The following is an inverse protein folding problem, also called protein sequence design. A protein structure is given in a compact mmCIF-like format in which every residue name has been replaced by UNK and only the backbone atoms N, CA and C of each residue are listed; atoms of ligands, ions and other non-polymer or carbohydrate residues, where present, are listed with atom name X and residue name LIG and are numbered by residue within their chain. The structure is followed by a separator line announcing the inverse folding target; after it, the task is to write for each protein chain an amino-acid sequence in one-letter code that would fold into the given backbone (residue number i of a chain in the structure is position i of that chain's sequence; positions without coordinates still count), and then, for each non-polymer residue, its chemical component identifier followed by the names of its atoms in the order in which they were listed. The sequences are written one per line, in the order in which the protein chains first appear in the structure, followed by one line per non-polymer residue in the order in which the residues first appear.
data_IF_739025280749
#
_entry.id   IF_739025280749
#
_cell.length_a   1.000
_cell.length_b   1.000
_cell.length_c   1.000
_cell.angle_alpha   90.00
_cell.angle_beta   90.00
_cell.angle_gamma   90.00
#
_symmetry.space_group_name_H-M   'P 1'
#
loop_
_entity.id
_entity.type
_entity.pdbx_description
1 polymer ?
#
# COMPACT_ATOMS: atom_id res chain seq x y z
N UNK A 1 1.45 17.01 -24.53
CA UNK A 1 0.94 16.72 -23.28
C UNK A 1 0.73 15.35 -22.50
N UNK A 2 0.69 14.79 -22.09
CA UNK A 2 0.69 13.47 -21.50
C UNK A 2 -0.75 13.62 -20.32
N UNK A 3 -2.03 14.08 -20.86
CA UNK A 3 -2.71 13.92 -19.83
C UNK A 3 -2.91 12.63 -19.17
N UNK A 4 -2.22 12.39 -18.28
CA UNK A 4 -2.27 11.22 -17.36
C UNK A 4 -4.03 11.59 -16.49
N UNK A 5 -4.81 10.89 -17.63
CA UNK A 5 -5.46 10.61 -16.49
C UNK A 5 -5.70 10.02 -14.92
N UNK A 6 -6.07 11.24 -14.14
CA UNK A 6 -5.90 11.07 -12.48
C UNK A 6 -7.53 10.25 -12.45
N UNK A 7 -7.68 8.87 -12.88
CA UNK A 7 -8.51 8.01 -12.53
C UNK A 7 -9.66 8.35 -11.15
N UNK A 8 -8.92 8.58 -10.80
CA UNK A 8 -9.45 8.46 -9.15
C UNK A 8 -9.55 9.84 -8.58
N UNK A 9 -10.78 10.33 -7.80
CA UNK A 9 -11.15 11.58 -7.43
C UNK A 9 -9.74 11.75 -5.88
N UNK A 10 -9.69 13.32 -5.77
CA UNK A 10 -8.46 13.32 -4.60
C UNK A 10 -8.74 12.91 -3.53
N UNK A 11 -10.10 12.97 -3.17
CA UNK A 11 -10.46 12.13 -1.76
C UNK A 11 -10.42 10.91 -1.65
N UNK A 12 -10.19 9.66 -3.03
CA UNK A 12 -10.40 8.22 -2.94
C UNK A 12 -8.97 8.46 -2.91
N UNK A 13 -7.93 8.74 -3.39
CA UNK A 13 -6.51 8.92 -3.42
C UNK A 13 -6.01 9.12 -1.98
N UNK A 14 -6.48 10.41 -1.90
CA UNK A 14 -6.04 10.15 -0.45
C UNK A 14 -6.73 9.38 0.86
N UNK A 15 -7.37 8.85 0.42
CA UNK A 15 -8.18 7.40 1.52
C UNK A 15 -7.30 6.20 1.49
N UNK A 16 -7.02 6.25 0.10
CA UNK A 16 -6.18 4.78 -0.53
C UNK A 16 -4.77 5.26 0.17
N UNK A 17 -4.01 6.15 0.34
CA UNK A 17 -2.72 6.38 0.83
C UNK A 17 -2.69 6.51 2.00
N UNK A 18 -3.78 7.09 2.73
CA UNK A 18 -4.00 6.55 4.40
C UNK A 18 -3.87 5.32 4.56
N UNK A 19 -4.81 4.37 3.89
CA UNK A 19 -5.03 3.14 4.85
C UNK A 19 -4.02 2.08 4.30
N UNK A 20 -3.09 2.42 3.38
CA UNK A 20 -1.99 1.28 2.49
C UNK A 20 -1.17 1.96 3.90
N UNK A 21 -0.51 3.59 4.13
CA UNK A 21 0.32 3.86 5.16
C UNK A 21 -0.20 3.21 6.54
N UNK A 22 -1.00 3.50 7.28
CA UNK A 22 -1.99 2.72 8.83
C UNK A 22 -1.37 1.09 8.19
N UNK A 23 -1.79 0.55 7.35
CA UNK A 23 -0.99 -0.83 7.39
C UNK A 23 -0.02 -1.29 7.02
N UNK A 24 1.22 -0.43 6.40
CA UNK A 24 2.36 -0.61 6.73
C UNK A 24 2.72 -0.44 7.87
N UNK A 25 2.70 0.57 8.93
CA UNK A 25 3.23 0.84 9.92
C UNK A 25 2.95 0.36 11.00
N UNK A 26 1.57 -0.40 10.55
CA UNK A 26 0.96 -1.49 12.09
C UNK A 26 1.40 -2.78 11.48
N UNK A 27 1.69 -3.12 10.65
CA UNK A 27 2.04 -4.88 10.39
C UNK A 27 3.18 -4.97 10.32
N UNK A 28 4.32 -4.07 9.81
CA UNK A 28 5.47 -4.55 9.99
C UNK A 28 6.30 -3.84 10.63
N UNK A 29 7.43 -4.42 11.42
CA UNK A 29 8.41 -3.68 12.55
C UNK A 29 9.51 -2.80 11.81
N UNK A 30 9.55 -1.77 12.01
CA UNK A 30 11.33 -1.28 12.14
C UNK A 30 10.99 -0.24 11.31
N UNK A 31 9.73 0.13 10.85
CA UNK A 31 9.31 1.13 9.76
C UNK A 31 9.86 2.68 10.37
N UNK A 32 11.21 3.31 9.51
CA UNK A 32 12.00 4.45 9.59
C UNK A 32 11.06 5.28 8.83
N UNK A 33 11.32 4.81 7.59
CA UNK A 33 11.15 5.70 6.29
C UNK A 33 10.13 4.84 5.77
N UNK A 34 9.04 5.76 5.01
CA UNK A 34 7.69 4.98 4.00
C UNK A 34 7.60 5.75 3.10
N UNK A 35 7.35 6.02 1.98
CA UNK A 35 7.29 6.14 0.73
C UNK A 35 5.69 5.92 -0.06
N UNK A 36 4.79 6.45 -0.37
CA UNK A 36 3.81 5.88 -0.92
C UNK A 36 2.94 6.83 -2.21
N UNK A 37 2.98 5.95 -3.60
CA UNK A 37 2.77 6.63 -4.46
C UNK A 37 1.62 7.24 -4.39
N UNK A 38 1.05 7.63 -5.62
CA UNK A 38 -0.29 7.81 -5.99
C UNK A 38 -1.04 6.26 -6.42
N UNK A 39 -2.17 5.91 -6.14
CA UNK A 39 -2.81 5.19 -6.78
C UNK A 39 -2.92 4.83 -8.56
N UNK A 40 -2.39 3.65 -8.60
CA UNK A 40 -2.65 3.25 -10.49
C UNK A 40 -4.02 2.22 -10.65
N UNK A 41 -4.04 1.16 -11.78
CA UNK A 41 -5.04 0.60 -12.21
C UNK A 41 -3.98 -0.65 -13.02
N UNK A 42 -3.98 -2.01 -12.12
CA UNK A 42 -3.49 -2.65 -12.58
C UNK A 42 -4.70 -3.53 -13.16
N UNK A 43 -4.26 -5.31 -13.79
CA UNK A 43 -5.03 -5.64 -14.42
C UNK A 43 -6.65 -5.90 -13.69
N UNK A 44 -7.64 -5.96 -14.20
CA UNK A 44 -9.26 -6.03 -14.19
C UNK A 44 -9.35 -4.91 -13.11
N UNK A 45 -8.45 -4.03 -13.28
CA UNK A 45 -9.45 -2.19 -12.68
C UNK A 45 -8.91 -2.54 -11.28
N UNK A 46 -7.67 -3.37 -10.92
CA UNK A 46 -8.00 -3.24 -9.23
C UNK A 46 -6.92 -2.38 -9.03
N UNK A 47 -7.46 -1.00 -7.71
CA UNK A 47 -6.10 0.03 -8.03
C UNK A 47 -5.48 -0.75 -6.96
N UNK A 48 -3.90 -0.24 -6.84
CA UNK A 48 -2.90 -0.66 -6.67
C UNK A 48 -2.11 0.47 -6.31
N UNK A 49 -1.18 0.57 -5.47
CA UNK A 49 -0.40 1.52 -5.03
C UNK A 49 1.21 0.85 -4.78
N UNK A 50 2.16 1.34 -5.04
CA UNK A 50 2.89 0.58 -4.91
C UNK A 50 3.81 1.80 -3.92
N UNK A 51 4.77 1.32 -3.37
CA UNK A 51 5.92 2.42 -2.07
C UNK A 51 6.99 1.42 -1.88
N UNK A 52 7.95 2.69 -0.99
CA UNK A 52 9.03 1.91 -0.05
C UNK A 52 8.96 2.13 1.13
N UNK A 53 9.40 0.79 2.26
CA UNK A 53 9.49 0.95 2.86
C UNK A 53 11.10 0.49 3.66
N UNK A 54 11.77 1.60 4.42
CA UNK A 54 13.22 2.07 4.53
C UNK A 54 13.83 1.35 3.29
N UNK A 55 13.27 1.76 1.99
CA UNK A 55 14.00 2.09 0.76
C UNK A 55 13.62 0.69 0.24
N UNK A 56 12.82 -0.25 0.52
CA UNK A 56 12.65 -1.72 -0.21
C UNK A 56 11.11 -1.53 -0.74
N UNK A 57 10.95 -2.19 -2.20
CA UNK A 57 9.69 -2.05 -2.76
C UNK A 57 8.28 -2.81 -2.60
N UNK A 58 7.41 -2.59 -1.95
CA UNK A 58 6.34 -2.91 -1.89
C UNK A 58 4.93 -2.38 -3.15
N UNK A 59 4.05 -3.39 -3.18
CA UNK A 59 2.74 -3.15 -3.74
C UNK A 59 1.75 -3.42 -2.92
N UNK A 60 0.57 -2.81 -2.78
CA UNK A 60 -0.68 -3.27 -2.00
C UNK A 60 -1.67 -2.99 -2.95
N UNK A 61 -2.69 -3.69 -3.08
CA UNK A 61 -4.26 -3.52 -4.13
C UNK A 61 -4.93 -3.63 -3.26
N UNK A 62 -5.69 -3.16 -3.66
CA UNK A 62 -7.39 -2.12 -2.15
C UNK A 62 -8.50 -3.02 -3.10
N UNK A 63 -9.40 -3.28 -2.47
CA UNK A 63 -10.75 -3.50 -2.94
C UNK A 63 -11.57 -2.41 -2.89
N UNK A 64 -12.77 -2.74 -3.57
CA UNK A 64 -13.43 -1.39 -4.20
C UNK A 64 -13.97 -0.34 -2.75
N UNK A 65 -13.73 -1.08 -1.71
CA UNK A 65 -13.95 -0.30 -0.25
C UNK A 65 -13.26 0.76 -0.17
N UNK A 66 -12.10 0.30 -0.51
CA UNK A 66 -10.37 0.70 0.04
C UNK A 66 -9.54 0.06 0.99
N UNK A 67 -10.09 -1.10 1.04
CA UNK A 67 -9.49 -2.18 2.12
C UNK A 67 -8.38 -2.93 1.57
N UNK A 68 -7.04 -3.13 2.38
CA UNK A 68 -6.56 -4.17 1.71
C UNK A 68 -6.85 -5.40 1.67
N UNK A 69 -6.90 -5.38 0.10
CA UNK A 69 -6.95 -7.07 -0.53
C UNK A 69 -5.75 -7.69 -0.87
N UNK A 70 -4.16 -7.57 -1.22
CA UNK A 70 -3.39 -7.76 -0.90
C UNK A 70 -2.22 -7.10 -1.03
N UNK A 71 -0.93 -7.61 -0.83
CA UNK A 71 0.02 -6.90 -0.48
C UNK A 71 1.07 -8.04 -1.11
N UNK A 72 1.97 -7.23 -2.16
CA UNK A 72 2.84 -8.26 -2.47
C UNK A 72 4.25 -7.46 -2.19
N UNK A 73 5.43 -8.23 -1.74
CA UNK A 73 7.15 -7.56 -0.89
C UNK A 73 7.57 -7.94 -1.72
N UNK A 74 8.40 -7.02 -2.42
CA UNK A 74 9.08 -7.07 -4.13
C UNK A 74 10.76 -6.86 -3.37
N UNK A 75 11.02 -7.07 -2.02
CA UNK A 75 12.30 -6.94 -1.84
C UNK A 75 12.81 -8.23 -1.20
N UNK A 76 13.53 -9.15 -0.77
CA UNK A 76 14.06 -9.87 0.39
C UNK A 76 14.73 -9.08 1.74
N UNK A 77 14.95 -8.15 1.78
CA UNK A 77 15.19 -7.28 2.63
C UNK A 77 14.09 -6.33 3.29
N UNK A 78 12.55 -6.29 2.83
CA UNK A 78 11.64 -5.90 3.35
C UNK A 78 11.77 -5.98 4.80
N UNK A 79 11.35 -4.99 5.61
CA UNK A 79 11.28 -5.13 7.27
C UNK A 79 10.01 -6.31 7.25
N UNK A 80 10.43 -7.20 8.69
CA UNK A 80 9.50 -8.24 9.07
C UNK A 80 7.96 -7.72 9.24
N UNK A 81 6.96 -8.94 8.93
CA UNK A 81 5.82 -8.30 9.22
C UNK A 81 5.84 -8.77 11.16
N UNK A 82 5.45 -7.95 11.98
CA UNK A 82 5.48 -7.83 13.47
C UNK A 82 4.38 -9.28 13.62
N UNK A 83 5.34 -10.01 14.59
CA UNK A 83 4.89 -11.39 15.26
C UNK A 83 3.32 -11.30 15.72
N UNK A 84 2.90 -10.35 16.31
CA UNK A 84 1.13 -10.30 16.21
C UNK A 84 0.61 -10.30 14.93
N UNK A 85 0.82 -9.90 13.99
CA UNK A 85 0.61 -9.47 12.82
C UNK A 85 0.76 -10.62 11.67
N UNK A 86 1.28 -12.06 12.21
CA UNK A 86 1.94 -12.87 11.05
C UNK A 86 0.92 -13.67 10.34
N UNK A 87 -0.26 -14.33 11.02
CA UNK A 87 -1.71 -14.86 10.81
C UNK A 87 -2.91 -14.22 10.58
N UNK A 88 -2.57 -13.29 11.24
CA UNK A 88 -4.15 -11.52 10.79
C UNK A 88 -3.39 -10.34 10.13
N UNK A 89 -4.26 -9.64 9.59
CA UNK A 89 -3.91 -7.92 9.74
C UNK A 89 -4.34 -7.48 11.06
N UNK A 90 -3.15 -6.93 11.33
CA UNK A 90 -3.31 -5.38 12.52
C UNK A 90 -4.12 -4.69 12.61
N UNK A 91 -4.61 -3.92 12.97
CA UNK A 91 -5.97 -3.22 13.12
C UNK A 91 -5.45 -1.68 12.76
N UNK A 92 -5.83 -1.10 11.26
CA UNK A 92 -5.28 0.02 10.88
C UNK A 92 -6.20 1.12 9.93
#
# INVERSE_FOLDING_TARGET
MNSNKENYDEETVKKAKINVTSYIKNNYADIENLTVNDPYEAEMGIMTIAGKANGEDFSVSLDTELKIAGVAILSENFPKKKEECLEKICDY
#
